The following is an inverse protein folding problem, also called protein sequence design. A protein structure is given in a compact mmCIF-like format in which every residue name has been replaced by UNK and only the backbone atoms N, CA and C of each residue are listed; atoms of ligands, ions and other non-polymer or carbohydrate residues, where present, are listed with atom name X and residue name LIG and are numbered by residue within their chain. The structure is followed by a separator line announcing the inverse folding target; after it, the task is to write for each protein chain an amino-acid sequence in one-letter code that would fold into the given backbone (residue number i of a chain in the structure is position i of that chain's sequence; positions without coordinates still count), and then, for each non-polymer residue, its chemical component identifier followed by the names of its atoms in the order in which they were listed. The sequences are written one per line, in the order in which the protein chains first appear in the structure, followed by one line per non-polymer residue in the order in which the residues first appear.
data_IF_783049448113
#
_entry.id   IF_783049448113
#
_cell.length_a   1.000
_cell.length_b   1.000
_cell.length_c   1.000
_cell.angle_alpha   90.00
_cell.angle_beta   90.00
_cell.angle_gamma   90.00
#
_symmetry.space_group_name_H-M   'P 1'
#
loop_
_entity.id
_entity.type
_entity.pdbx_description
1 polymer ?
#
# COMPACT_ATOMS: atom_id res chain seq x y z
N UNK A 1 -39.34 14.19 -41.92
CA UNK A 1 -37.65 14.60 -41.95
C UNK A 1 -37.33 15.42 -40.70
N UNK A 2 -38.42 15.93 -40.03
CA UNK A 2 -37.96 16.70 -38.69
C UNK A 2 -38.01 15.44 -37.25
N UNK A 3 -38.51 14.91 -37.24
CA UNK A 3 -38.19 13.55 -36.17
C UNK A 3 -37.24 13.21 -36.33
N UNK A 4 -36.30 12.62 -37.43
CA UNK A 4 -34.91 11.93 -37.49
C UNK A 4 -33.88 12.98 -37.30
N UNK A 5 -34.07 13.87 -37.10
CA UNK A 5 -32.94 15.19 -36.80
C UNK A 5 -33.05 15.33 -35.44
N UNK A 6 -33.69 15.70 -35.03
CA UNK A 6 -33.85 15.65 -33.04
C UNK A 6 -33.33 14.22 -32.45
N UNK A 7 -33.71 13.45 -32.93
CA UNK A 7 -33.30 11.80 -32.33
C UNK A 7 -31.40 11.89 -32.29
N UNK A 8 -30.85 12.31 -33.74
CA UNK A 8 -29.49 12.37 -33.64
C UNK A 8 -28.90 13.17 -32.92
N UNK A 9 -29.79 14.87 -32.30
CA UNK A 9 -29.09 15.56 -32.01
C UNK A 9 -29.42 15.10 -30.25
N UNK A 10 -30.47 14.23 -29.38
CA UNK A 10 -30.17 12.76 -28.56
C UNK A 10 -29.32 12.37 -28.55
N UNK A 11 -28.66 11.60 -29.74
CA UNK A 11 -27.61 10.32 -29.48
C UNK A 11 -26.55 11.45 -29.24
N UNK A 12 -26.25 12.12 -29.78
CA UNK A 12 -24.87 13.02 -29.66
C UNK A 12 -24.68 13.35 -28.58
N UNK A 13 -25.76 14.20 -27.14
CA UNK A 13 -25.53 14.53 -26.50
C UNK A 13 -25.65 13.54 -25.54
N UNK A 14 -26.06 12.67 -25.56
CA UNK A 14 -26.05 10.80 -24.76
C UNK A 14 -24.24 10.54 -24.49
N UNK A 15 -23.95 10.10 -26.30
CA UNK A 15 -22.57 9.89 -26.32
C UNK A 15 -21.91 11.04 -25.40
N UNK A 16 -21.83 12.18 -25.57
CA UNK A 16 -21.16 13.23 -25.12
C UNK A 16 -21.39 13.15 -23.34
N UNK A 17 -22.25 12.98 -22.46
CA UNK A 17 -22.63 12.81 -21.13
C UNK A 17 -21.47 11.61 -20.91
N UNK A 18 -21.82 10.85 -22.12
CA UNK A 18 -21.28 9.06 -21.20
C UNK A 18 -19.54 9.01 -21.65
N UNK A 19 -19.33 10.13 -22.27
CA UNK A 19 -17.93 10.35 -22.42
C UNK A 19 -16.99 10.93 -21.26
N UNK A 20 -17.80 11.84 -20.50
CA UNK A 20 -17.78 12.91 -19.83
C UNK A 20 -17.54 11.89 -18.59
N UNK A 21 -18.59 11.30 -18.15
CA UNK A 21 -18.84 10.64 -17.29
C UNK A 21 -17.92 9.18 -16.89
N UNK A 22 -17.49 8.73 -18.08
CA UNK A 22 -16.43 7.50 -18.17
C UNK A 22 -14.81 8.27 -18.20
N UNK A 23 -14.65 9.62 -18.75
CA UNK A 23 -13.42 10.28 -18.21
C UNK A 23 -13.13 10.68 -16.74
N UNK A 24 -14.85 10.79 -15.99
CA UNK A 24 -14.11 11.19 -14.99
C UNK A 24 -14.37 10.02 -14.06
N UNK A 25 -14.96 8.94 -14.35
CA UNK A 25 -14.73 7.84 -13.50
C UNK A 25 -13.32 7.32 -13.61
N UNK A 26 -12.63 7.13 -14.84
CA UNK A 26 -11.31 6.73 -15.16
C UNK A 26 -10.42 7.84 -14.43
N UNK A 27 -10.39 9.42 -13.84
CA UNK A 27 -9.67 10.13 -13.22
C UNK A 27 -9.33 9.72 -12.37
N UNK A 28 -10.14 8.56 -11.69
CA UNK A 28 -9.52 8.27 -9.98
C UNK A 28 -8.37 7.82 -9.84
N UNK A 29 -7.82 6.99 -10.75
CA UNK A 29 -6.66 5.90 -10.71
C UNK A 29 -5.61 6.51 -11.04
N UNK A 30 -5.73 7.45 -10.27
CA UNK A 30 -3.84 8.33 -10.29
C UNK A 30 -3.15 7.81 -9.39
N UNK A 31 -1.92 6.98 -9.40
CA UNK A 31 -0.85 6.59 -8.43
C UNK A 31 -0.05 7.88 -8.68
N UNK A 32 -0.33 9.16 -8.24
CA UNK A 32 1.04 9.88 -7.71
C UNK A 32 2.15 9.00 -7.73
N UNK A 33 2.71 8.88 -8.13
CA UNK A 33 4.26 8.45 -7.82
C UNK A 33 4.79 9.26 -8.07
N UNK A 34 5.54 10.22 -6.90
CA UNK A 34 6.46 11.74 -6.67
C UNK A 34 8.08 10.85 -7.12
N UNK A 35 8.54 11.82 -7.88
CA UNK A 35 9.90 11.86 -8.37
C UNK A 35 10.76 11.54 -7.24
N UNK A 36 10.45 11.46 -5.92
CA UNK A 36 10.92 10.93 -4.10
C UNK A 36 11.79 8.89 -5.27
N UNK A 37 11.02 8.44 -5.21
CA UNK A 37 10.92 6.81 -5.73
C UNK A 37 12.30 6.29 -6.76
N UNK A 38 12.68 7.49 -7.20
CA UNK A 38 13.56 6.89 -8.63
C UNK A 38 14.94 7.09 -7.63
N UNK A 39 15.08 7.37 -6.93
CA UNK A 39 16.92 7.19 -5.97
C UNK A 39 16.60 6.54 -4.50
N UNK A 40 15.63 6.04 -4.03
CA UNK A 40 15.72 5.50 -2.73
C UNK A 40 16.41 3.80 -3.12
N UNK A 41 17.57 3.68 -2.21
CA UNK A 41 18.07 2.62 -1.58
C UNK A 41 17.37 1.60 -1.06
N UNK A 42 17.04 0.41 -1.13
CA UNK A 42 16.71 -0.68 -0.01
C UNK A 42 17.47 -0.59 1.07
N UNK A 43 16.79 -0.59 2.74
CA UNK A 43 17.50 -0.49 3.17
C UNK A 43 16.35 -1.99 4.31
N UNK A 44 16.75 -2.77 3.97
CA UNK A 44 16.52 -4.35 4.76
C UNK A 44 17.08 -4.51 6.20
N UNK A 45 18.11 -3.86 6.53
CA UNK A 45 18.04 -3.73 8.30
C UNK A 45 17.25 -2.61 8.94
N UNK A 46 17.07 -1.85 8.24
CA UNK A 46 15.50 -1.07 9.12
C UNK A 46 14.78 -1.69 9.17
N UNK A 47 13.82 -1.92 7.76
CA UNK A 47 13.00 -2.79 7.90
C UNK A 47 12.43 -3.97 8.98
N UNK A 48 14.25 -4.92 9.63
CA UNK A 48 14.41 -5.95 10.45
C UNK A 48 14.12 -5.36 12.27
N UNK A 49 14.08 -4.17 11.77
CA UNK A 49 13.72 -3.31 13.21
C UNK A 49 12.19 -3.06 13.93
N UNK A 50 11.43 -3.84 13.18
CA UNK A 50 10.03 -4.09 13.52
C UNK A 50 9.95 -5.86 13.64
N UNK A 51 9.52 -5.81 14.80
CA UNK A 51 9.23 -7.19 15.03
C UNK A 51 7.95 -7.99 14.15
N UNK A 52 8.44 -8.77 14.22
CA UNK A 52 8.07 -10.13 12.70
C UNK A 52 8.23 -10.29 11.74
N UNK A 53 9.47 -9.37 11.11
CA UNK A 53 9.84 -8.59 9.92
C UNK A 53 11.25 -9.46 10.09
N UNK A 54 11.47 -10.78 9.55
CA UNK A 54 12.63 -11.40 9.63
C UNK A 54 13.14 -11.02 8.42
N UNK A 55 14.97 -11.14 7.44
CA UNK A 55 15.21 -11.27 6.91
C UNK A 55 14.56 -11.66 5.24
N UNK A 56 14.61 -12.47 5.24
CA UNK A 56 13.24 -12.96 4.42
C UNK A 56 11.89 -12.15 4.00
N UNK A 57 11.50 -11.72 4.97
CA UNK A 57 10.30 -10.80 4.93
C UNK A 57 10.49 -9.59 4.42
N UNK A 58 11.68 -8.92 4.98
CA UNK A 58 12.07 -7.92 4.15
C UNK A 58 12.84 -7.86 3.12
N UNK A 59 13.12 -8.87 2.89
CA UNK A 59 13.74 -8.94 1.08
C UNK A 59 12.59 -8.80 0.85
N UNK A 60 11.21 -9.97 0.67
CA UNK A 60 9.86 -9.89 0.39
C UNK A 60 9.52 -8.35 0.14
N UNK A 61 9.41 -7.85 0.95
CA UNK A 61 8.80 -6.26 1.06
C UNK A 61 9.30 -5.47 -0.11
N UNK A 62 11.40 -5.66 -0.13
CA UNK A 62 11.60 -4.54 -1.12
C UNK A 62 11.76 -4.83 -2.49
N UNK A 63 10.85 -6.08 -2.27
CA UNK A 63 10.68 -6.75 -4.20
C UNK A 63 9.31 -6.61 -4.53
N UNK A 64 8.31 -5.70 -3.63
CA UNK A 64 7.00 -5.08 -4.09
C UNK A 64 6.97 -3.74 -3.64
N UNK A 65 8.18 -3.35 -3.59
CA UNK A 65 8.50 -1.83 -4.05
C UNK A 65 8.51 -1.34 -1.95
N UNK A 66 8.50 -1.72 -0.95
CA UNK A 66 8.67 -1.38 0.53
C UNK A 66 9.70 -1.38 0.92
N UNK A 67 10.73 -0.13 0.60
CA UNK A 67 11.97 -0.07 0.68
C UNK A 67 12.39 0.35 2.03
N UNK A 68 11.67 1.07 2.89
CA UNK A 68 12.40 1.26 4.28
C UNK A 68 11.27 1.20 5.40
N UNK A 69 11.45 1.96 6.42
CA UNK A 69 10.19 1.82 7.46
C UNK A 69 9.25 2.98 7.23
N UNK A 70 9.62 4.02 6.38
CA UNK A 70 8.57 5.05 5.67
C UNK A 70 7.57 4.31 4.90
N UNK A 71 7.98 3.66 3.85
CA UNK A 71 7.29 2.87 2.77
C UNK A 71 6.23 2.18 3.67
N UNK A 72 6.81 1.30 4.57
CA UNK A 72 6.11 0.31 5.56
C UNK A 72 5.09 0.82 6.64
N UNK A 73 5.48 2.03 6.90
CA UNK A 73 4.42 2.72 8.27
C UNK A 73 3.33 3.86 7.21
N UNK A 74 3.32 3.41 5.69
CA UNK A 74 2.14 4.26 4.91
C UNK A 74 1.64 2.86 4.04
N UNK A 75 2.19 1.73 4.58
CA UNK A 75 1.62 0.81 3.73
C UNK A 75 0.20 0.34 4.82
N UNK A 76 -0.92 -0.30 3.92
CA UNK A 76 -1.68 -1.03 4.71
C UNK A 76 -1.76 -2.56 4.98
N UNK A 77 -2.19 -2.62 6.09
CA UNK A 77 -2.45 -3.99 6.45
C UNK A 77 -3.08 -4.94 5.55
N UNK A 78 -3.78 -4.80 4.73
CA UNK A 78 -4.23 -5.71 3.72
C UNK A 78 -3.07 -5.86 2.16
N UNK A 79 -2.71 -4.43 2.71
CA UNK A 79 -1.42 -4.44 0.89
C UNK A 79 -0.35 -5.62 1.54
N UNK A 80 0.01 -5.55 2.89
CA UNK A 80 1.39 -6.17 3.14
C UNK A 80 0.76 -7.60 3.34
N UNK A 81 -0.22 -7.91 3.98
CA UNK A 81 -1.03 -9.34 3.75
C UNK A 81 -0.93 -10.25 2.49
N UNK A 82 -1.57 -9.62 1.14
CA UNK A 82 -1.57 -9.75 0.03
C UNK A 82 -0.42 -10.55 -0.47
N UNK A 83 0.68 -9.16 0.07
CA UNK A 83 2.60 -9.49 -0.04
C UNK A 83 2.68 -11.01 0.32
N UNK A 84 2.02 -11.46 1.82
CA UNK A 84 3.04 -12.20 2.14
C UNK A 84 2.03 -13.67 1.60
N UNK A 85 0.89 -13.35 1.48
CA UNK A 85 -0.26 -14.99 0.54
C UNK A 85 0.40 -14.86 -0.94
N UNK A 86 0.58 -14.07 -1.44
CA UNK A 86 1.67 -14.06 -2.91
C UNK A 86 2.97 -14.93 -2.76
N UNK A 87 3.32 -14.36 -1.55
CA UNK A 87 4.30 -15.24 -1.57
C UNK A 87 4.96 -16.90 -0.89
N UNK A 88 3.72 -17.10 -0.46
CA UNK A 88 3.00 -18.49 -0.46
C UNK A 88 3.15 -18.60 1.01
N UNK A 89 2.47 -20.13 1.53
CA UNK A 89 1.74 -20.10 3.07
C UNK A 89 2.66 -20.41 3.84
N UNK A 90 3.79 -20.23 3.76
CA UNK A 90 5.30 -20.26 4.94
C UNK A 90 5.41 -18.77 5.20
N UNK A 91 4.64 -17.96 4.64
CA UNK A 91 5.09 -16.26 5.58
C UNK A 91 3.32 -16.48 6.61
N UNK A 92 2.40 -17.19 6.12
CA UNK A 92 0.98 -16.99 6.75
C UNK A 92 1.33 -17.36 7.88
N UNK A 93 2.40 -17.45 8.95
CA UNK A 93 2.28 -17.32 10.46
C UNK A 93 3.24 -16.09 11.25
N UNK A 94 3.00 -15.19 9.96
CA UNK A 94 3.43 -14.01 10.35
C UNK A 94 2.39 -12.91 10.05
N UNK A 95 2.51 -11.86 10.94
CA UNK A 95 1.15 -11.04 11.04
C UNK A 95 1.38 -9.65 10.72
N UNK A 96 0.84 -9.06 9.75
CA UNK A 96 1.60 -7.74 9.71
C UNK A 96 0.70 -6.62 9.97
N UNK A 97 -0.41 -6.90 11.36
CA UNK A 97 -1.31 -6.07 11.55
C UNK A 97 -0.78 -4.90 11.95
N UNK A 98 0.43 -5.46 13.20
CA UNK A 98 1.10 -3.95 14.09
C UNK A 98 2.51 -3.77 13.01
N UNK A 99 2.91 -4.15 11.66
CA UNK A 99 4.13 -3.53 11.03
C UNK A 99 4.10 -2.46 10.95
N UNK A 100 2.65 -1.47 10.37
CA UNK A 100 2.34 -0.29 9.99
C UNK A 100 2.61 0.63 11.08
N UNK A 101 2.55 0.35 12.31
CA UNK A 101 2.42 0.99 13.37
C UNK A 101 3.87 0.98 13.86
N UNK A 102 4.28 -0.43 14.49
CA UNK A 102 5.88 -0.24 14.58
C UNK A 102 6.81 0.49 13.88
N UNK A 103 6.54 0.56 12.54
CA UNK A 103 7.36 0.99 11.74
C UNK A 103 6.84 2.74 11.86
N UNK A 104 5.90 3.51 11.63
CA UNK A 104 5.51 4.80 12.23
C UNK A 104 5.91 5.06 13.46
N UNK A 105 6.19 4.27 14.97
CA UNK A 105 7.61 5.26 15.65
C UNK A 105 8.48 4.83 15.22
N UNK A 106 9.52 4.22 14.81
CA UNK A 106 10.65 4.10 14.33
C UNK A 106 10.87 5.26 13.31
N UNK A 107 9.93 5.12 12.70
CA UNK A 107 10.01 7.07 11.54
C UNK A 107 10.27 7.90 12.52
N UNK A 108 9.52 8.20 13.78
CA UNK A 108 9.58 9.43 14.34
C UNK A 108 10.37 9.31 15.62
N UNK A 109 11.33 8.22 15.47
CA UNK A 109 12.60 8.23 16.44
C UNK A 109 12.15 7.49 17.46
N UNK A 110 10.81 7.08 17.99
CA UNK A 110 10.10 6.96 19.51
C UNK A 110 10.64 5.63 19.77
N UNK A 111 11.67 5.23 19.91
CA UNK A 111 12.08 3.50 20.25
C UNK A 111 12.16 3.44 21.35
N UNK A 112 11.70 4.06 22.78
CA UNK A 112 11.08 3.90 23.84
C UNK A 112 9.53 3.20 23.89
N UNK A 113 9.39 3.98 22.72
CA UNK A 113 7.20 3.25 22.65
C UNK A 113 7.54 2.33 21.86
N UNK A 114 8.14 2.27 20.82
CA UNK A 114 8.22 0.85 19.76
C UNK A 114 8.80 -0.41 20.77
N UNK A 115 9.81 0.01 21.63
CA UNK A 115 10.06 -1.54 22.81
C UNK A 115 8.93 -1.88 23.32
N UNK A 116 8.36 -1.06 24.22
CA UNK A 116 7.32 -0.74 24.96
C UNK A 116 5.98 -1.50 24.68
N UNK A 117 5.81 -1.13 23.03
CA UNK A 117 4.77 -2.13 22.21
C UNK A 117 5.56 -3.29 21.75
N UNK A 118 6.75 -3.34 21.54
CA UNK A 118 6.86 -4.80 21.12
C UNK A 118 7.24 -5.99 22.32
N UNK A 119 7.24 -5.39 23.55
CA UNK A 119 7.01 -6.06 25.02
C UNK A 119 5.65 -6.81 25.34
N UNK A 120 4.55 -6.15 24.61
CA UNK A 120 3.16 -6.31 24.63
C UNK A 120 3.17 -7.43 23.36
N UNK A 121 3.95 -7.44 22.52
CA UNK A 121 3.30 -8.51 21.49
C UNK A 121 4.22 -9.60 21.56
N UNK A 122 3.64 -10.88 20.77
CA UNK A 122 4.42 -12.34 20.73
C UNK A 122 4.52 -12.58 19.24
N UNK A 123 5.72 -12.33 18.60
CA UNK A 123 5.88 -12.36 17.06
C UNK A 123 5.23 -11.61 16.34
N UNK A 124 4.77 -10.04 16.72
CA UNK A 124 4.66 -8.89 16.07
C UNK A 124 2.95 -9.13 15.80
N UNK A 125 2.36 -10.14 16.92
CA UNK A 125 0.83 -10.51 17.06
C UNK A 125 0.66 -9.75 18.55
N UNK A 126 -0.50 -8.96 19.06
CA UNK A 126 -1.42 -8.82 20.04
C UNK A 126 -2.20 -9.77 20.76
N UNK A 127 -1.27 -9.94 21.88
CA UNK A 127 -1.47 -11.09 22.54
C UNK A 127 -2.65 -10.89 23.81
#
# INVERSE_FOLDING_TARGET
MSFLIGEILICLIVAFILGLIIGWLLRGLGCKKTVSEIAKAPRPDELTKVEGIGPKIASLLIADGIMDLEDLSKTSVDRLNKILEKAGTRYNIADAGTWPEQAALAVRGEWDELKKLQDELKGGRRV
#
